data_IF_676883394979
#
_entry.id   IF_676883394979
#
_cell.length_a   1.000
_cell.length_b   1.000
_cell.length_c   1.000
_cell.angle_alpha   90.00
_cell.angle_beta   90.00
_cell.angle_gamma   90.00
#
_symmetry.space_group_name_H-M   'P 1'
#
loop_
_entity.id
_entity.type
_entity.pdbx_description
1 polymer ?
#
# COMPACT_ATOMS: atom_id res chain seq x y z
N UNK A 1 6.35 15.44 16.05
CA UNK A 1 5.33 14.66 15.35
C UNK A 1 4.58 14.54 16.66
N UNK A 2 3.82 14.37 16.13
CA UNK A 2 2.68 14.38 17.50
C UNK A 2 2.56 12.52 17.51
N UNK A 3 2.50 11.34 18.58
CA UNK A 3 2.05 10.69 19.06
C UNK A 3 1.14 10.04 17.99
N UNK A 4 -0.07 9.97 17.80
CA UNK A 4 -0.62 9.84 16.72
C UNK A 4 -0.28 9.60 15.24
N UNK A 5 0.88 10.38 15.33
CA UNK A 5 0.92 10.31 13.26
C UNK A 5 2.01 9.70 13.64
N UNK A 6 2.78 9.34 14.26
CA UNK A 6 4.00 8.12 14.35
C UNK A 6 3.20 6.88 14.42
N UNK A 7 1.94 7.00 15.28
CA UNK A 7 1.36 5.48 15.00
C UNK A 7 0.76 4.87 13.48
N UNK A 8 0.22 6.11 12.90
CA UNK A 8 -0.48 6.05 11.86
C UNK A 8 0.98 5.78 10.92
N UNK A 9 1.81 6.31 10.68
CA UNK A 9 3.13 6.01 9.85
C UNK A 9 3.40 5.00 10.47
N UNK A 10 3.99 4.16 11.36
CA UNK A 10 4.46 2.99 11.77
C UNK A 10 3.59 2.02 11.24
N UNK A 11 2.14 2.12 11.24
CA UNK A 11 0.70 1.36 10.82
C UNK A 11 1.29 0.91 9.43
N UNK A 12 1.44 2.23 8.50
CA UNK A 12 1.70 2.30 7.02
C UNK A 12 2.60 1.39 6.80
N UNK A 13 4.12 1.37 7.45
CA UNK A 13 4.82 1.13 6.90
C UNK A 13 5.54 -0.23 7.38
N UNK A 14 4.88 -0.63 8.62
CA UNK A 14 4.48 -2.21 8.57
C UNK A 14 3.83 -3.03 7.60
N UNK A 15 2.63 -2.33 7.40
CA UNK A 15 1.88 -2.64 6.44
C UNK A 15 2.04 -3.18 5.00
N UNK A 16 3.05 -2.11 4.29
CA UNK A 16 3.79 -1.82 3.04
C UNK A 16 4.68 -2.92 3.66
N UNK A 17 5.68 -3.23 4.16
CA UNK A 17 6.61 -4.29 4.32
C UNK A 17 5.91 -5.63 4.54
N UNK A 18 4.88 -6.12 5.03
CA UNK A 18 4.54 -7.19 4.66
C UNK A 18 4.19 -7.30 3.67
N UNK A 19 3.28 -6.73 2.42
CA UNK A 19 3.48 -7.32 1.33
C UNK A 19 4.16 -8.11 0.42
N UNK A 20 5.42 -6.91 0.81
CA UNK A 20 6.82 -7.59 0.40
C UNK A 20 7.15 -9.17 0.85
N UNK A 21 7.38 -9.14 1.79
CA UNK A 21 7.68 -10.15 2.88
C UNK A 21 6.79 -11.32 2.69
N UNK A 22 5.70 -11.17 2.41
CA UNK A 22 4.55 -11.99 2.78
C UNK A 22 4.14 -12.46 4.09
N UNK A 23 4.20 -11.29 5.01
CA UNK A 23 3.50 -11.35 6.25
C UNK A 23 2.33 -11.21 6.24
N UNK A 24 1.68 -12.67 6.10
CA UNK A 24 0.00 -12.50 5.59
C UNK A 24 -0.91 -12.04 7.32
N UNK A 25 0.22 -12.55 8.56
CA UNK A 25 -0.10 -12.00 9.49
C UNK A 25 -0.32 -10.53 9.78
N UNK A 26 0.98 -9.85 9.90
CA UNK A 26 0.98 -8.59 9.82
C UNK A 26 0.25 -7.66 8.70
N UNK A 27 -0.10 -8.59 7.26
CA UNK A 27 -0.61 -7.36 6.98
C UNK A 27 -2.41 -7.52 7.29
N UNK A 28 -2.94 -8.68 7.37
CA UNK A 28 -4.31 -9.15 8.05
C UNK A 28 -4.13 -8.45 9.19
N UNK A 29 -3.64 -8.33 10.51
CA UNK A 29 -3.74 -7.18 11.63
C UNK A 29 -4.14 -5.60 11.25
N UNK A 30 -2.89 -5.06 10.25
CA UNK A 30 -2.38 -3.44 9.95
C UNK A 30 -4.22 -3.72 8.69
N UNK A 31 -5.01 -4.21 8.79
CA UNK A 31 -5.95 -4.10 7.68
C UNK A 31 -7.19 -4.29 7.98
N UNK A 32 -8.08 -3.35 7.91
CA UNK A 32 -9.66 -3.54 8.20
C UNK A 32 -10.50 -5.02 7.10
N UNK A 33 -10.98 -5.71 7.79
CA UNK A 33 -11.78 -7.06 7.24
C UNK A 33 -12.80 -6.09 6.00
N UNK A 34 -13.10 -4.84 6.07
CA UNK A 34 -14.40 -3.90 5.14
C UNK A 34 -12.45 -3.47 4.04
N UNK A 35 -12.03 -3.83 3.95
CA UNK A 35 -10.99 -3.30 2.64
C UNK A 35 -11.84 -3.31 1.51
N UNK A 36 -10.96 -2.34 0.66
CA UNK A 36 -11.51 -1.98 -0.46
C UNK A 36 -10.26 -1.42 -0.99
N UNK A 37 -9.78 -1.78 -2.54
CA UNK A 37 -9.06 -1.05 -3.05
C UNK A 37 -8.99 -1.33 -4.84
N UNK A 38 -8.10 -0.22 -5.23
CA UNK A 38 -8.33 -0.37 -6.71
C UNK A 38 -6.58 -0.11 -6.86
N UNK A 39 -6.43 -1.29 -7.66
CA UNK A 39 -4.94 -2.18 -8.07
C UNK A 39 -4.97 -1.92 -9.48
N UNK A 40 -4.76 -1.10 -11.00
CA UNK A 40 -5.31 -1.62 -11.76
C UNK A 40 -3.91 -2.41 -12.39
N UNK A 41 -3.14 -2.33 -11.95
CA UNK A 41 -2.43 -3.44 -12.56
C UNK A 41 -2.61 -5.22 -12.21
N UNK A 42 -3.75 -5.04 -11.38
CA UNK A 42 -4.23 -6.45 -10.63
C UNK A 42 -5.28 -6.88 -11.51
N UNK A 43 -6.34 -6.01 -10.96
CA UNK A 43 -7.54 -6.34 -11.52
C UNK A 43 -8.27 -4.79 -12.34
N UNK A 44 -9.09 -4.23 -13.49
CA UNK A 44 -9.76 -2.81 -14.08
C UNK A 44 -10.44 -2.49 -12.92
N UNK A 45 -11.39 -3.43 -12.21
CA UNK A 45 -12.39 -3.19 -11.03
C UNK A 45 -11.62 -3.00 -9.59
N UNK A 46 -12.75 -2.19 -8.73
CA UNK A 46 -12.57 -2.49 -7.22
C UNK A 46 -12.57 -4.05 -6.48
N UNK A 47 -11.24 -3.98 -5.83
CA UNK A 47 -11.40 -5.20 -5.27
C UNK A 47 -11.90 -5.03 -3.74
N UNK A 48 -13.09 -5.99 -3.42
CA UNK A 48 -13.59 -6.11 -1.94
C UNK A 48 -13.57 -7.11 -0.85
N UNK A 49 -12.63 -6.80 0.05
CA UNK A 49 -12.91 -7.48 1.01
C UNK A 49 -11.18 -8.15 1.46
N UNK A 50 -11.22 -8.34 2.72
CA UNK A 50 -9.85 -9.08 3.30
C UNK A 50 -9.51 -10.18 2.85
N UNK A 51 -10.27 -10.64 2.74
CA UNK A 51 -9.55 -12.44 2.52
C UNK A 51 -9.81 -12.48 1.35
N UNK A 52 -10.10 -11.76 -0.15
CA UNK A 52 -9.94 -11.99 -1.63
C UNK A 52 -8.06 -11.46 -1.38
N UNK A 53 -8.28 -10.02 -0.76
CA UNK A 53 -6.91 -9.81 -1.08
C UNK A 53 -5.77 -10.36 -0.30
N UNK A 54 -5.86 -11.16 0.84
CA UNK A 54 -4.74 -11.86 1.24
C UNK A 54 -4.52 -12.81 0.36
N UNK A 55 -5.48 -13.76 -0.27
CA UNK A 55 -5.48 -14.71 -1.21
C UNK A 55 -4.47 -14.02 -2.31
N UNK A 56 -4.80 -12.88 -3.13
CA UNK A 56 -3.90 -12.62 -4.40
C UNK A 56 -2.33 -12.14 -3.63
N UNK A 57 -2.19 -11.37 -2.37
CA UNK A 57 -0.93 -11.58 -1.85
C UNK A 57 0.30 -12.86 -1.77
N UNK A 58 -0.84 -13.79 -1.04
CA UNK A 58 -0.06 -14.86 -1.05
C UNK A 58 0.09 -15.33 -2.28
N UNK A 59 -0.68 -15.06 -3.79
CA UNK A 59 -0.09 -16.27 -5.06
C UNK A 59 0.54 -15.30 -5.76
N UNK A 60 0.29 -14.27 -5.98
CA UNK A 60 0.28 -13.34 -6.93
C UNK A 60 1.49 -12.63 -6.74
N UNK A 61 2.55 -12.65 -5.57
CA UNK A 61 3.58 -11.92 -5.24
C UNK A 61 4.86 -12.60 -6.58
N UNK A 62 5.21 -12.00 -7.53
CA UNK A 62 5.75 -12.80 -8.53
C UNK A 62 7.26 -11.89 -7.92
N UNK A 63 7.36 -11.43 -6.84
CA UNK A 63 8.88 -11.06 -6.49
C UNK A 63 9.50 -11.89 -5.62
N UNK A 64 8.48 -13.06 -4.61
CA UNK A 64 9.30 -13.31 -3.85
C UNK A 64 10.59 -14.10 -3.64
N UNK A 65 11.42 -13.76 -2.79
CA UNK A 65 12.47 -14.43 -3.13
C UNK A 65 13.43 -13.38 -3.69
N UNK A 66 13.23 -12.08 -4.14
CA UNK A 66 13.78 -10.93 -4.91
C UNK A 66 14.07 -10.23 -3.68
N UNK A 67 15.34 -9.64 -4.15
CA UNK A 67 15.56 -8.22 -3.06
C UNK A 67 14.71 -7.00 -3.33
N UNK A 68 14.19 -6.23 -2.38
CA UNK A 68 13.33 -4.96 -2.42
C UNK A 68 14.13 -4.20 -1.83
N UNK A 69 13.39 -2.50 -2.28
CA UNK A 69 13.56 -1.23 -1.22
C UNK A 69 12.26 -0.80 -1.76
N UNK A 70 11.63 0.05 -1.27
CA UNK A 70 11.08 1.37 -1.39
C UNK A 70 10.84 2.23 -1.14
N UNK A 71 10.31 3.45 -1.43
CA UNK A 71 10.49 4.95 -1.22
C UNK A 71 9.55 5.16 -1.18
N UNK A 72 9.24 5.99 -0.31
CA UNK A 72 7.93 6.78 0.09
C UNK A 72 8.52 8.71 -0.46
N UNK A 73 7.77 8.94 -1.28
CA UNK A 73 8.22 10.21 -1.82
C UNK A 73 6.84 11.47 -1.54
N UNK A 74 7.36 12.67 -1.10
CA UNK A 74 6.47 13.34 -0.67
C UNK A 74 5.21 13.01 0.60
N UNK A 75 5.88 12.34 1.06
CA UNK A 75 4.30 12.06 1.81
C UNK A 75 3.84 12.44 2.86
N UNK A 76 2.79 12.82 2.83
CA UNK A 76 1.61 13.70 3.37
C UNK A 76 0.49 12.94 4.57
N UNK A 77 -0.22 13.22 5.72
CA UNK A 77 -1.12 12.83 6.80
C UNK A 77 -1.63 13.48 6.87
N UNK A 78 -3.64 13.51 6.36
CA UNK A 78 -4.41 13.72 6.89
C UNK A 78 -5.35 13.70 7.97
N UNK A 79 -5.43 13.93 8.84
CA UNK A 79 -5.76 13.31 10.57
C UNK A 79 -7.03 14.16 10.33
N UNK A 80 -8.22 13.02 10.81
CA UNK A 80 -9.99 13.68 10.98
C UNK A 80 -10.10 12.55 12.39
N UNK A 81 -10.34 13.33 13.28
CA UNK A 81 -10.21 12.55 14.40
C UNK A 81 -10.36 10.73 14.06
N UNK A 82 -10.78 10.18 14.11
CA UNK A 82 -10.64 8.69 14.01
C UNK A 82 -10.47 8.03 12.48
N UNK A 83 -10.08 9.36 11.59
CA UNK A 83 -9.87 8.52 10.26
C UNK A 83 -8.47 9.63 9.82
N UNK A 84 -7.51 8.59 8.97
CA UNK A 84 -6.39 9.37 8.56
C UNK A 84 -6.39 9.48 7.13
N UNK A 85 -5.92 9.89 5.87
CA UNK A 85 -5.73 9.64 4.74
C UNK A 85 -4.43 9.93 4.90
N UNK A 86 -3.52 8.97 4.07
CA UNK A 86 -1.83 8.98 4.02
C UNK A 86 -1.80 9.13 1.68
N UNK A 87 -1.29 9.93 1.94
CA UNK A 87 -0.88 9.77 0.09
C UNK A 87 0.68 9.77 0.24
N UNK A 88 1.21 9.35 -1.12
CA UNK A 88 2.83 9.76 -1.00
C UNK A 88 2.88 9.19 -2.99
N UNK A 89 4.20 9.23 -3.24
CA UNK A 89 4.16 8.57 -4.59
C UNK A 89 5.08 6.99 -4.07
N UNK A 90 5.09 6.10 -4.18
CA UNK A 90 5.64 5.03 -4.09
C UNK A 90 6.93 4.35 -4.88
N UNK A 91 7.92 4.07 -4.52
CA UNK A 91 8.70 3.82 -5.32
C UNK A 91 9.57 2.66 -5.04
N UNK A 92 9.48 1.29 -5.98
CA UNK A 92 9.49 0.29 -5.72
C UNK A 92 11.06 -0.10 -6.86
N UNK A 93 11.79 -0.29 -5.75
CA UNK A 93 13.10 -1.28 -6.49
C UNK A 93 13.21 -2.84 -6.51
N UNK A 94 13.41 -3.43 -7.40
CA UNK A 94 13.34 -4.88 -6.65
C UNK A 94 14.46 -5.57 -8.10
N UNK A 95 15.28 -5.91 -7.36
CA UNK A 95 16.67 -6.83 -7.82
C UNK A 95 16.58 -8.13 -7.64
N UNK A 96 16.54 -8.79 -8.86
CA UNK A 96 16.38 -10.44 -9.32
C UNK A 96 17.01 -10.51 -10.25
N UNK A 97 18.12 -11.62 -10.43
CA UNK A 97 18.86 -12.47 -11.39
C UNK A 97 19.54 -11.55 -11.93
N UNK A 98 20.24 -10.56 -11.42
CA UNK A 98 20.83 -9.88 -12.31
C UNK A 98 20.37 -8.91 -12.69
N UNK A 99 18.91 -8.44 -12.97
CA UNK A 99 18.34 -7.39 -13.47
C UNK A 99 17.80 -6.28 -12.06
N UNK A 100 17.79 -5.07 -12.25
CA UNK A 100 17.09 -4.29 -11.69
C UNK A 100 15.53 -3.59 -12.74
N UNK A 101 14.47 -3.88 -11.50
CA UNK A 101 13.59 -2.85 -12.18
C UNK A 101 13.41 -2.11 -11.32
N UNK A 102 12.73 -0.56 -11.46
CA UNK A 102 12.23 0.39 -10.61
C UNK A 102 10.52 0.53 -11.20
N UNK A 103 10.07 0.98 -10.15
CA UNK A 103 7.88 1.32 -10.51
C UNK A 103 7.92 2.27 -9.65
N UNK A 104 6.85 3.18 -10.14
CA UNK A 104 6.21 3.92 -9.42
C UNK A 104 5.26 4.28 -9.86
N UNK A 105 4.23 4.76 -8.47
CA UNK A 105 3.03 5.10 -8.67
C UNK A 105 2.37 5.74 -7.50
N UNK A 106 1.28 6.35 -7.48
CA UNK A 106 0.81 7.08 -6.49
C UNK A 106 -0.13 6.68 -5.45
N UNK A 107 0.00 6.41 -4.43
CA UNK A 107 -1.33 5.68 -3.55
C UNK A 107 -1.66 6.75 -2.27
N UNK A 108 -3.24 6.23 -2.51
CA UNK A 108 -3.82 6.96 -0.82
C UNK A 108 -3.96 6.01 -0.61
N UNK A 109 -4.11 5.36 0.94
CA UNK A 109 -4.64 4.70 1.87
C UNK A 109 -5.73 5.51 2.87
N UNK A 110 -7.17 5.08 3.10
CA UNK A 110 -7.62 5.38 4.57
C UNK A 110 -7.55 4.63 5.45
N UNK A 111 -7.26 5.48 6.52
CA UNK A 111 -7.20 4.03 7.95
C UNK A 111 -8.22 4.95 8.59
N UNK A 112 -8.58 3.70 9.54
CA UNK A 112 -9.42 3.91 10.71
C UNK A 112 -8.71 3.42 12.08
N UNK A 113 -9.37 4.35 13.07
CA UNK A 113 -8.62 3.65 14.49
C UNK A 113 -9.42 3.11 14.66
N UNK A 114 -9.75 1.85 15.27
CA UNK A 114 -9.77 0.75 15.74
C UNK A 114 -10.17 0.58 17.36
N UNK A 115 -10.31 -0.56 18.62
CA UNK A 115 -9.54 -0.89 19.45
C UNK A 115 -8.02 -1.32 19.59
N UNK A 116 -8.02 -2.20 18.59
CA UNK A 116 -6.52 -2.71 18.03
C UNK A 116 -5.58 -1.54 17.52
N UNK A 117 -5.96 -0.74 17.06
CA UNK A 117 -5.26 0.45 16.75
C UNK A 117 -5.50 0.62 14.98
N UNK A 118 -4.73 1.47 14.36
CA UNK A 118 -5.15 2.05 13.18
C UNK A 118 -5.33 0.67 12.06
N UNK A 119 -6.01 1.01 11.24
CA UNK A 119 -6.25 0.16 9.48
C UNK A 119 -6.77 0.37 9.00
N UNK A 120 -6.00 0.11 8.03
CA UNK A 120 -5.98 0.53 6.16
C UNK A 120 -7.40 -0.45 6.17
N UNK A 121 -8.53 0.42 5.18
CA UNK A 121 -9.73 0.66 4.69
C UNK A 121 -9.71 0.53 3.52
N UNK A 122 -8.95 1.53 2.82
CA UNK A 122 -9.21 1.63 1.33
C UNK A 122 -7.81 2.23 0.94
N UNK A 123 -7.63 1.34 -0.01
CA UNK A 123 -6.33 2.10 -0.81
C UNK A 123 -6.68 2.45 -2.17
N UNK A 124 -5.74 3.27 -2.85
CA UNK A 124 -6.22 3.30 -4.44
C UNK A 124 -4.85 3.99 -4.83
N UNK A 125 -4.39 3.09 -6.09
CA UNK A 125 -3.09 3.17 -6.91
C UNK A 125 -3.24 3.92 -8.05
N UNK A 126 -2.71 4.61 -8.76
CA UNK A 126 -2.68 5.08 -10.01
C UNK A 126 -1.15 5.06 -10.67
N UNK A 127 -0.89 4.89 -11.54
CA UNK A 127 0.53 5.49 -12.17
C UNK A 127 1.22 6.89 -12.00
N UNK A 128 2.48 6.63 -11.82
CA UNK A 128 3.50 7.96 -11.63
C UNK A 128 4.16 8.17 -12.74
N UNK A 129 3.64 8.39 -13.45
CA UNK A 129 4.02 9.06 -14.59
C UNK A 129 3.02 9.69 -15.65
N UNK A 130 3.57 10.18 -16.92
CA UNK A 130 2.90 10.99 -17.65
C UNK A 130 1.29 10.25 -18.08
N UNK A 131 0.24 11.06 -18.32
CA UNK A 131 -0.68 10.19 -18.79
C UNK A 131 0.12 9.93 -20.23
N UNK A 132 -1.13 8.61 -20.82
CA UNK A 132 -1.26 8.08 -21.85
C UNK A 132 -1.14 8.70 -22.96
N UNK A 133 -1.91 9.59 -23.12
CA UNK A 133 -2.40 10.78 -24.00
C UNK A 133 -1.66 12.31 -23.75
N UNK A 134 -1.28 12.86 -24.60
CA UNK A 134 -0.91 14.59 -24.41
C UNK A 134 -2.03 15.16 -24.45
N UNK A 135 -2.45 16.16 -23.72
CA UNK A 135 -3.04 17.43 -23.66
C UNK A 135 -2.35 18.27 -25.24
N UNK A 136 -3.10 18.49 -25.79
CA UNK A 136 -2.79 18.93 -27.44
C UNK A 136 -2.90 20.56 -27.20
#
# INVERSE_FOLDING_TARGET
MEEVEKDIWNTVERHLESIFSQDLETYESTTSQDLSLYEWFVIPHRQDGLPFHLFMIEHNWAGAGAEFRYDLWEPRLQLYENTAIVSYTFMLTIAEGGSVQHRAHNESRVLIKSEDGWKVVHVHKSPAWKAPHEPS
#
